data_IF_424748121788
#
_entry.id   IF_424748121788
#
_cell.length_a   1.000
_cell.length_b   1.000
_cell.length_c   1.000
_cell.angle_alpha   90.00
_cell.angle_beta   90.00
_cell.angle_gamma   90.00
#
_symmetry.space_group_name_H-M   'P 1'
#
loop_
_entity.id
_entity.type
_entity.pdbx_description
1 polymer ?
#
# COMPACT_ATOMS: atom_id res chain seq x y z
N UNK A 1 16.50 21.85 -35.78
CA UNK A 1 16.76 20.38 -36.04
C UNK A 1 16.67 19.14 -35.06
N UNK A 2 15.83 18.70 -34.91
CA UNK A 2 15.59 17.63 -34.04
C UNK A 2 16.20 16.62 -34.26
N UNK A 3 16.96 16.36 -33.68
CA UNK A 3 18.00 15.06 -34.04
C UNK A 3 17.74 13.82 -33.01
N UNK A 4 16.85 13.61 -34.55
CA UNK A 4 16.75 11.73 -33.97
C UNK A 4 18.15 10.96 -33.57
N UNK A 5 17.81 10.18 -32.01
CA UNK A 5 19.06 9.90 -31.48
C UNK A 5 18.88 8.41 -30.99
N UNK A 6 18.92 7.54 -31.75
CA UNK A 6 18.57 6.18 -31.48
C UNK A 6 19.40 5.21 -30.26
N UNK A 7 20.33 5.63 -29.76
CA UNK A 7 21.41 5.12 -28.64
C UNK A 7 20.73 5.45 -27.31
N UNK A 8 20.33 6.37 -27.01
CA UNK A 8 18.88 6.92 -26.06
C UNK A 8 17.82 6.08 -26.02
N UNK A 9 16.70 5.56 -27.33
CA UNK A 9 15.77 4.42 -27.19
C UNK A 9 15.80 3.67 -27.11
N UNK A 10 17.00 3.04 -27.78
CA UNK A 10 17.26 1.75 -27.63
C UNK A 10 16.96 0.75 -26.13
N UNK A 11 17.37 1.60 -25.28
CA UNK A 11 17.13 0.74 -23.78
C UNK A 11 15.28 0.81 -23.86
N UNK A 12 15.01 1.91 -23.86
CA UNK A 12 13.17 2.08 -24.03
C UNK A 12 12.29 0.89 -24.88
N UNK A 13 13.22 0.76 -25.96
CA UNK A 13 12.64 0.06 -27.12
C UNK A 13 12.94 -1.64 -26.53
N UNK A 14 14.19 -1.72 -25.65
CA UNK A 14 14.46 -3.39 -25.20
C UNK A 14 13.45 -3.40 -23.83
N UNK A 15 13.25 -2.46 -23.40
CA UNK A 15 12.18 -2.96 -21.89
C UNK A 15 11.00 -2.51 -22.70
N UNK A 16 10.41 -2.66 -23.68
CA UNK A 16 9.16 -2.49 -24.15
C UNK A 16 9.11 -3.91 -24.97
N UNK A 17 10.03 -3.93 -25.70
CA UNK A 17 10.13 -5.35 -26.14
C UNK A 17 10.13 -6.62 -25.27
N UNK A 18 10.68 -6.18 -24.02
CA UNK A 18 10.31 -7.73 -23.24
C UNK A 18 8.91 -7.77 -22.75
N UNK A 19 8.90 -6.96 -22.28
CA UNK A 19 7.54 -6.80 -21.72
C UNK A 19 6.14 -6.92 -22.42
N UNK A 20 6.18 -6.74 -23.89
CA UNK A 20 5.59 -6.91 -25.20
C UNK A 20 5.54 -8.55 -25.09
N UNK A 21 6.84 -9.34 -25.15
CA UNK A 21 6.54 -10.71 -25.49
C UNK A 21 6.48 -11.48 -23.88
N UNK A 22 6.30 -11.21 -22.77
CA UNK A 22 5.75 -11.66 -21.70
C UNK A 22 4.34 -11.26 -21.52
N UNK A 23 3.03 -10.64 -22.61
CA UNK A 23 2.15 -10.42 -22.60
C UNK A 23 1.95 -11.08 -23.59
N UNK A 24 1.55 -11.91 -23.26
CA UNK A 24 0.55 -13.27 -24.13
C UNK A 24 -1.16 -12.75 -23.78
N UNK A 25 -1.25 -11.64 -24.80
CA UNK A 25 -2.81 -11.20 -24.28
C UNK A 25 -3.87 -11.82 -25.88
N UNK A 26 -4.76 -12.38 -25.31
CA UNK A 26 -5.91 -12.75 -26.64
C UNK A 26 -6.89 -11.08 -26.88
N UNK A 27 -7.02 -11.00 -28.37
CA UNK A 27 -7.57 -9.54 -28.92
C UNK A 27 -8.65 -9.20 -28.22
N UNK A 28 -9.42 -9.63 -27.30
CA UNK A 28 -10.71 -9.51 -26.55
C UNK A 28 -10.99 -8.90 -25.43
N UNK A 29 -9.39 -8.61 -24.52
CA UNK A 29 -9.06 -7.60 -23.31
C UNK A 29 -9.42 -6.20 -23.96
N UNK A 30 -9.31 -5.25 -22.20
CA UNK A 30 -9.76 -4.24 -22.61
C UNK A 30 -8.46 -3.48 -22.52
N UNK A 31 -7.87 -3.04 -23.57
CA UNK A 31 -6.66 -2.30 -24.38
C UNK A 31 -6.72 -1.44 -22.75
N UNK A 32 -7.07 -0.07 -22.52
CA UNK A 32 -7.38 0.56 -21.29
C UNK A 32 -6.42 0.14 -19.82
N UNK A 33 -7.33 -0.90 -19.76
CA UNK A 33 -6.86 -1.40 -18.33
C UNK A 33 -5.35 -2.35 -18.90
N UNK A 34 -4.98 -2.89 -19.84
CA UNK A 34 -3.95 -3.60 -20.24
C UNK A 34 -2.67 -1.80 -20.68
N UNK A 35 -2.99 -1.42 -21.24
CA UNK A 35 -2.13 -0.57 -20.99
C UNK A 35 -1.66 0.49 -19.61
N UNK A 36 -2.49 0.61 -18.78
CA UNK A 36 -1.83 1.18 -17.58
C UNK A 36 -0.59 -0.08 -16.47
N UNK A 37 -1.32 -1.14 -16.69
CA UNK A 37 -0.73 -2.11 -16.02
C UNK A 37 0.55 -2.75 -16.81
N UNK A 38 0.48 -2.58 -18.21
CA UNK A 38 1.87 -2.38 -19.05
C UNK A 38 3.11 -1.08 -18.34
N UNK A 39 2.23 0.26 -18.94
CA UNK A 39 3.14 0.90 -18.11
C UNK A 39 3.75 0.76 -16.88
N UNK A 40 2.88 0.65 -15.96
CA UNK A 40 3.19 0.02 -14.92
C UNK A 40 4.77 -0.84 -14.36
N UNK A 41 4.42 -2.39 -15.19
CA UNK A 41 5.44 -3.37 -15.28
C UNK A 41 6.81 -2.76 -16.03
N UNK A 42 6.27 -1.89 -17.14
CA UNK A 42 7.61 -1.53 -17.82
C UNK A 42 8.58 -0.33 -16.39
N UNK A 43 8.10 0.49 -16.46
CA UNK A 43 8.10 1.39 -14.55
C UNK A 43 9.05 0.77 -14.12
N UNK A 44 8.31 0.01 -13.56
CA UNK A 44 8.67 -1.64 -12.37
C UNK A 44 9.76 -2.29 -12.14
N UNK A 45 10.18 -2.51 -13.83
CA UNK A 45 10.66 -3.52 -13.99
C UNK A 45 12.15 -3.55 -13.95
N UNK A 46 13.35 -4.21 -13.30
CA UNK A 46 14.48 -4.20 -13.45
C UNK A 46 15.36 -3.47 -14.95
N UNK A 47 15.67 -2.42 -14.87
CA UNK A 47 16.83 -2.24 -15.87
C UNK A 47 18.26 -2.96 -15.61
N UNK A 48 18.23 -3.86 -16.88
CA UNK A 48 19.30 -4.73 -16.96
C UNK A 48 20.96 -4.51 -16.52
N UNK A 49 20.68 -3.00 -17.21
CA UNK A 49 22.13 -1.85 -17.30
C UNK A 49 22.01 -1.50 -16.11
N UNK A 50 21.58 -0.79 -15.33
CA UNK A 50 21.67 0.07 -14.59
C UNK A 50 21.30 -0.09 -12.94
N UNK A 51 20.67 -1.87 -13.58
CA UNK A 51 20.28 -2.63 -11.99
C UNK A 51 19.74 -2.11 -11.29
N UNK A 52 18.38 -1.42 -11.53
CA UNK A 52 17.36 -0.13 -10.89
C UNK A 52 16.52 -0.02 -12.04
N UNK A 53 15.12 -0.20 -11.10
CA UNK A 53 13.93 0.60 -11.97
C UNK A 53 13.80 1.87 -12.58
N UNK A 54 13.69 2.00 -13.52
CA UNK A 54 13.01 3.29 -14.22
C UNK A 54 12.36 3.97 -13.43
N UNK A 55 11.68 4.04 -12.75
CA UNK A 55 10.70 4.51 -11.47
C UNK A 55 11.74 4.92 -10.54
N UNK A 56 12.71 4.10 -10.04
CA UNK A 56 13.91 4.47 -8.98
C UNK A 56 14.45 5.73 -9.50
N UNK A 57 15.06 5.50 -10.72
CA UNK A 57 16.07 6.17 -11.49
C UNK A 57 15.24 7.63 -11.87
N UNK A 58 14.23 8.05 -11.81
CA UNK A 58 13.05 9.12 -11.84
C UNK A 58 12.92 9.84 -10.54
N UNK A 59 12.59 9.33 -9.54
CA UNK A 59 11.64 9.68 -8.38
C UNK A 59 12.86 9.44 -7.26
N UNK A 60 13.88 8.76 -7.42
CA UNK A 60 15.00 8.05 -6.27
C UNK A 60 14.51 7.86 -5.12
N UNK A 61 13.29 7.17 -5.13
CA UNK A 61 12.87 6.08 -4.00
C UNK A 61 11.86 4.94 -4.73
N UNK A 62 12.34 3.37 -4.00
CA UNK A 62 11.10 2.35 -4.42
C UNK A 62 10.05 2.52 -4.43
N UNK A 63 9.09 2.06 -4.96
CA UNK A 63 7.56 2.43 -4.89
C UNK A 63 7.28 0.99 -4.44
N UNK A 64 7.76 -0.14 -4.41
CA UNK A 64 6.77 -1.45 -3.79
C UNK A 64 7.90 -1.21 -1.94
N UNK A 65 9.00 -0.71 -2.09
CA UNK A 65 9.48 -0.03 -0.64
C UNK A 65 8.30 0.60 -0.10
N UNK A 66 8.09 2.23 -0.62
CA UNK A 66 6.98 2.95 -0.04
C UNK A 66 5.56 2.16 0.18
N UNK A 67 4.90 1.32 -0.65
CA UNK A 67 3.73 0.63 -0.48
C UNK A 67 4.16 -0.08 0.89
N UNK A 68 5.01 -1.07 0.67
CA UNK A 68 5.09 -1.78 2.08
C UNK A 68 5.25 -1.05 3.41
N UNK A 69 5.90 0.46 3.54
CA UNK A 69 5.92 0.89 4.23
C UNK A 69 4.34 1.29 4.72
N UNK A 70 3.74 1.88 3.75
CA UNK A 70 2.19 2.41 3.84
C UNK A 70 1.40 1.54 4.48
N UNK A 71 1.20 0.15 3.63
CA UNK A 71 0.51 -0.82 4.29
C UNK A 71 0.95 -1.80 5.60
N UNK A 72 2.16 -1.35 6.21
CA UNK A 72 2.40 -1.86 7.60
C UNK A 72 2.12 -0.60 8.62
N UNK A 73 2.00 0.84 8.04
CA UNK A 73 1.42 1.52 9.15
C UNK A 73 0.08 1.44 9.11
N UNK A 74 -0.96 1.48 8.00
CA UNK A 74 -2.30 1.19 8.09
C UNK A 74 -2.14 0.22 8.60
N UNK A 75 -1.99 -1.10 9.11
CA UNK A 75 -1.75 -2.52 9.87
C UNK A 75 -1.58 -1.78 11.30
N UNK A 76 -0.57 -1.26 11.42
CA UNK A 76 -0.38 -0.53 12.61
C UNK A 76 -1.41 0.81 13.21
N UNK A 77 -2.07 1.33 12.64
CA UNK A 77 -3.15 2.17 12.81
C UNK A 77 -4.09 1.50 13.58
N UNK A 78 -4.32 0.75 12.53
CA UNK A 78 -5.84 -0.39 12.87
C UNK A 78 -5.51 -1.02 13.86
N UNK A 79 -4.53 -1.78 14.42
CA UNK A 79 -4.35 -2.46 15.41
C UNK A 79 -4.19 -1.43 17.09
N UNK A 80 -3.46 -0.63 17.04
CA UNK A 80 -4.07 0.55 17.69
C UNK A 80 -4.99 1.43 18.28
N UNK A 81 -5.85 1.83 17.16
CA UNK A 81 -7.54 1.65 17.22
C UNK A 81 -8.35 1.05 17.41
N UNK A 82 -8.12 -0.35 17.38
CA UNK A 82 -8.68 -1.91 18.13
C UNK A 82 -8.06 -1.66 19.50
N UNK A 83 -7.02 -1.98 19.88
CA UNK A 83 -6.00 -1.80 21.49
C UNK A 83 -7.36 -0.71 22.01
N UNK A 84 -7.02 0.85 21.56
CA UNK A 84 -7.83 2.09 22.02
C UNK A 84 -9.22 1.23 22.77
N UNK A 85 -10.03 0.87 21.29
CA UNK A 85 -11.22 0.68 21.73
C UNK A 85 -12.08 -0.31 23.04
N UNK A 86 -10.85 -1.45 22.66
CA UNK A 86 -10.88 -2.53 24.01
C UNK A 86 -10.42 -1.87 24.94
N UNK A 87 -9.40 -1.27 25.63
CA UNK A 87 -9.39 0.23 26.51
C UNK A 87 -10.58 0.39 27.19
N UNK A 88 -11.24 1.31 26.40
CA UNK A 88 -12.06 2.19 26.45
C UNK A 88 -13.44 1.40 27.09
N UNK A 89 -13.99 0.13 26.53
CA UNK A 89 -14.78 -0.92 26.71
C UNK A 89 -14.36 -1.29 28.15
N UNK A 90 -13.39 -1.57 28.86
CA UNK A 90 -13.00 -2.47 30.03
C UNK A 90 -12.75 -0.93 31.08
N UNK A 91 -12.70 0.00 30.93
CA UNK A 91 -12.54 0.90 31.72
C UNK A 91 -13.92 1.51 31.79
N UNK A 92 -15.22 1.52 30.79
CA UNK A 92 -16.31 1.27 31.33
C UNK A 92 -17.18 0.50 31.57
N UNK A 93 -16.86 -0.40 31.50
CA UNK A 93 -17.41 -1.73 32.89
C UNK A 93 -16.94 -1.75 34.10
N UNK A 94 -15.74 -1.02 34.08
CA UNK A 94 -14.74 -0.96 35.76
C UNK A 94 -16.17 -0.06 36.27
N UNK A 95 -16.58 0.95 35.41
CA UNK A 95 -16.87 2.45 36.23
C UNK A 95 -18.44 1.68 36.21
N UNK A 96 -19.53 1.02 35.78
CA UNK A 96 -20.41 0.16 35.85
C UNK A 96 -20.58 -0.78 36.81
N UNK A 97 -19.26 -1.64 37.22
CA UNK A 97 -19.68 -2.23 38.47
C UNK A 97 -19.24 -1.32 39.46
N UNK A 98 -18.91 -0.40 39.68
CA UNK A 98 -18.29 0.18 40.72
C UNK A 98 -19.34 1.47 41.28
N UNK A 99 -20.14 1.58 40.09
CA UNK A 99 -21.30 2.35 40.20
C UNK A 99 -22.86 1.58 41.01
N UNK A 100 -22.81 0.46 40.16
CA UNK A 100 -23.46 -0.43 40.98
C UNK A 100 -23.19 -0.94 42.20
N UNK A 101 -22.11 -1.30 42.64
CA UNK A 101 -21.28 -1.40 44.19
C UNK A 101 -22.14 -0.10 45.03
N UNK A 102 -21.83 1.04 44.57
CA UNK A 102 -21.59 2.38 45.44
C UNK A 102 -23.47 2.52 45.28
N UNK A 103 -24.35 1.85 44.56
CA UNK A 103 -25.78 2.01 44.71
C UNK A 103 -26.56 0.66 46.03
N UNK A 104 -25.56 -0.66 45.92
CA UNK A 104 -26.04 -1.31 46.81
C UNK A 104 -25.99 -0.95 48.51
N UNK A 105 -24.40 -0.50 48.73
CA UNK A 105 -24.06 0.09 49.85
C UNK A 105 -24.80 1.01 50.09
N UNK A 106 -24.86 1.98 49.66
CA UNK A 106 -26.02 2.89 50.11
C UNK A 106 -27.40 2.70 50.41
N UNK A 107 -27.76 1.55 49.96
CA UNK A 107 -28.95 0.72 50.23
C UNK A 107 -29.20 -0.28 51.42
N UNK A 108 -27.91 -0.51 51.69
CA UNK A 108 -27.61 -1.13 52.79
C UNK A 108 -27.19 0.06 54.02
N UNK A 109 -27.16 0.93 53.82
CA UNK A 109 -26.70 1.91 54.93
C UNK A 109 -28.16 2.65 55.25
N UNK A 110 -28.81 2.24 54.21
CA UNK A 110 -30.25 2.94 54.75
C UNK A 110 -31.17 2.34 55.04
N UNK A 111 -30.91 0.97 55.47
CA UNK A 111 -32.04 0.09 55.54
C UNK A 111 -31.74 -0.17 57.25
#
# INVERSE_FOLDING_TARGET
MLSYRPQANGQQERSVKTVMQSVRVPLEQDWEEIAEKLIFAINNSMDTSRKETPFFLVHGWDAQATLKVMSSSLKRGLSRQSDALAWRREVNRQQEIALKMAKEYQATEKA
#
